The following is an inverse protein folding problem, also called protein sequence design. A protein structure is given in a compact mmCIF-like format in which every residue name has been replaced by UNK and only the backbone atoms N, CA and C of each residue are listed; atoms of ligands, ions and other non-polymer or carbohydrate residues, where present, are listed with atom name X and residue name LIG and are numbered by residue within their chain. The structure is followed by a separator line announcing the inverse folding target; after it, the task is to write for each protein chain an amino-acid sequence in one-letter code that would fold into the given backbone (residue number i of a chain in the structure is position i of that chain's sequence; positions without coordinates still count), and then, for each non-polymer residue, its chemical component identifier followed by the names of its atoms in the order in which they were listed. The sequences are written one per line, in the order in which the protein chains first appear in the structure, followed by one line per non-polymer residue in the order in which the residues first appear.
data_IF_254464758877
#
_entry.id   IF_254464758877
#
_cell.length_a   1.000
_cell.length_b   1.000
_cell.length_c   1.000
_cell.angle_alpha   90.00
_cell.angle_beta   90.00
_cell.angle_gamma   90.00
#
_symmetry.space_group_name_H-M   'P 1'
#
loop_
_entity.id
_entity.type
_entity.pdbx_description
1 polymer ?
#
# COMPACT_ATOMS: atom_id res chain seq x y z
N UNK A 1 21.49 -25.34 3.24
CA UNK A 1 19.97 -25.59 3.20
C UNK A 1 20.15 -25.87 1.63
N UNK A 2 19.03 -27.40 1.83
CA UNK A 2 18.67 -28.26 1.28
C UNK A 2 17.73 -27.27 0.36
N UNK A 3 17.66 -27.65 -0.96
CA UNK A 3 16.47 -26.93 -2.32
C UNK A 3 15.32 -27.38 -1.59
N UNK A 4 14.22 -26.79 -1.68
CA UNK A 4 12.62 -27.23 -1.29
C UNK A 4 12.35 -27.99 -2.60
N UNK A 5 11.83 -28.82 -2.16
CA UNK A 5 11.49 -30.26 -3.25
C UNK A 5 10.45 -29.94 -4.11
N UNK A 6 10.22 -30.76 -5.39
CA UNK A 6 9.20 -30.05 -6.48
C UNK A 6 7.90 -30.01 -5.94
N UNK A 7 7.36 -31.07 -4.91
CA UNK A 7 6.10 -30.57 -4.33
C UNK A 7 6.08 -29.61 -3.21
N UNK A 8 6.72 -28.91 -2.71
CA UNK A 8 6.78 -27.57 -2.35
C UNK A 8 6.83 -26.65 -2.93
N UNK A 9 7.72 -26.17 -4.10
CA UNK A 9 7.44 -25.21 -5.04
C UNK A 9 6.02 -25.30 -5.86
N UNK A 10 5.24 -27.03 -6.12
CA UNK A 10 4.13 -26.60 -7.10
C UNK A 10 2.83 -25.98 -6.22
N UNK A 11 2.77 -26.43 -4.78
CA UNK A 11 1.54 -25.99 -4.04
C UNK A 11 2.41 -24.45 -3.64
N UNK A 12 3.26 -23.57 -3.77
CA UNK A 12 3.49 -22.01 -3.43
C UNK A 12 2.77 -21.48 -5.34
N UNK A 13 3.06 -21.74 -6.07
CA UNK A 13 2.91 -21.51 -7.32
C UNK A 13 1.42 -21.44 -7.30
N UNK A 14 0.55 -22.52 -6.61
CA UNK A 14 -0.68 -22.97 -6.49
C UNK A 14 -1.09 -21.70 -5.72
N UNK A 15 -1.01 -21.48 -4.33
CA UNK A 15 -1.38 -20.59 -3.47
C UNK A 15 -1.02 -19.02 -4.51
N UNK A 16 -0.03 -18.50 -4.83
CA UNK A 16 0.18 -17.58 -5.45
C UNK A 16 -0.61 -17.59 -6.62
N UNK A 17 -1.20 -18.20 -7.51
CA UNK A 17 -1.91 -17.97 -8.59
C UNK A 17 -3.61 -18.15 -8.20
N UNK A 18 -4.06 -18.98 -6.70
CA UNK A 18 -5.14 -18.79 -6.05
C UNK A 18 -5.45 -17.21 -5.70
N UNK A 19 -4.05 -16.46 -5.10
CA UNK A 19 -4.12 -15.52 -4.09
C UNK A 19 -4.62 -14.18 -5.81
N UNK A 20 -3.63 -14.06 -6.70
CA UNK A 20 -3.82 -13.82 -7.91
C UNK A 20 -5.17 -13.70 -8.73
N UNK A 21 -5.91 -14.78 -8.19
CA UNK A 21 -7.08 -14.46 -9.02
C UNK A 21 -8.02 -14.42 -8.22
N UNK A 22 -7.99 -14.51 -7.37
CA UNK A 22 -9.06 -13.24 -6.10
C UNK A 22 -8.82 -11.88 -5.86
N UNK A 23 -7.74 -11.75 -6.13
CA UNK A 23 -6.81 -10.29 -6.19
C UNK A 23 -7.58 -9.55 -7.46
N UNK A 24 -7.18 -10.42 -8.54
CA UNK A 24 -8.08 -9.94 -9.97
C UNK A 24 -9.40 -9.95 -9.90
N UNK A 25 -10.56 -10.80 -10.07
CA UNK A 25 -11.57 -11.20 -9.55
C UNK A 25 -12.19 -9.68 -8.63
N UNK A 26 -12.10 -9.78 -7.29
CA UNK A 26 -12.08 -8.49 -6.74
C UNK A 26 -12.22 -6.82 -7.32
N UNK A 27 -10.49 -7.22 -7.77
CA UNK A 27 -10.14 -5.58 -8.74
C UNK A 27 -11.11 -5.81 -9.55
N UNK A 28 -11.26 -5.99 -10.35
CA UNK A 28 -12.04 -5.94 -11.69
C UNK A 28 -12.96 -5.97 -11.10
N UNK A 29 -14.00 -6.21 -10.73
CA UNK A 29 -15.56 -6.52 -10.40
C UNK A 29 -15.63 -4.76 -9.61
N UNK A 30 -15.14 -4.38 -8.56
CA UNK A 30 -14.81 -3.14 -7.98
C UNK A 30 -14.25 -1.81 -9.05
N UNK A 31 -13.55 -2.06 -10.10
CA UNK A 31 -12.87 -1.49 -10.63
C UNK A 31 -13.55 -0.89 -11.67
N UNK A 32 -14.10 -1.81 -12.71
CA UNK A 32 -15.18 -1.74 -13.76
C UNK A 32 -16.72 -1.66 -13.76
N UNK A 33 -17.00 -1.40 -12.13
CA UNK A 33 -18.31 -1.40 -11.55
C UNK A 33 -18.19 0.75 -11.46
N UNK A 34 -16.75 0.91 -11.51
CA UNK A 34 -16.64 2.44 -11.62
C UNK A 34 -16.40 3.04 -9.41
N UNK A 35 -16.26 1.65 -8.74
CA UNK A 35 -16.26 2.10 -7.31
C UNK A 35 -14.83 3.18 -7.26
N UNK A 36 -14.53 4.19 -6.45
CA UNK A 36 -13.11 4.67 -6.74
C UNK A 36 -12.40 3.75 -5.84
N UNK A 37 -10.87 3.97 -6.88
CA UNK A 37 -10.07 3.48 -6.19
C UNK A 37 -10.34 1.35 -6.35
N UNK A 38 -11.69 1.07 -7.10
CA UNK A 38 -11.86 -0.65 -7.21
C UNK A 38 -10.98 -1.37 -7.05
N UNK A 39 -10.05 -0.80 -8.04
CA UNK A 39 -8.95 -2.23 -8.47
C UNK A 39 -8.19 -2.57 -7.15
N UNK A 40 -8.12 -1.68 -6.18
CA UNK A 40 -7.02 -1.96 -4.93
C UNK A 40 -8.21 -2.21 -3.72
N UNK A 41 -9.33 -1.38 -3.42
CA UNK A 41 -9.92 -1.64 -2.70
C UNK A 41 -10.90 -3.53 -2.60
N UNK A 42 -11.23 -3.41 -3.88
CA UNK A 42 -12.11 -4.94 -4.23
C UNK A 42 -10.93 -5.74 -4.34
N UNK A 43 -9.75 -5.34 -4.83
CA UNK A 43 -8.43 -6.84 -4.59
C UNK A 43 -7.88 -6.69 -3.08
N UNK A 44 -7.98 -5.81 -2.45
CA UNK A 44 -8.15 -5.92 -0.95
C UNK A 44 -9.09 -6.90 -0.22
N UNK A 45 -10.47 -6.87 -0.51
CA UNK A 45 -11.49 -7.16 0.40
C UNK A 45 -11.72 -9.06 -0.59
N UNK A 46 -11.59 -9.13 -1.65
CA UNK A 46 -11.90 -10.38 -2.06
C UNK A 46 -10.67 -11.20 -1.43
N UNK A 47 -9.42 -10.67 -1.45
CA UNK A 47 -8.09 -11.70 -0.57
C UNK A 47 -8.41 -11.74 0.49
N UNK A 48 -9.11 -10.77 1.70
CA UNK A 48 -8.68 -10.66 2.91
C UNK A 48 -10.25 -11.73 3.58
N UNK A 49 -10.88 -11.63 2.42
CA UNK A 49 -12.39 -12.90 2.57
C UNK A 49 -11.89 -14.11 2.55
N UNK A 50 -11.36 -14.20 1.56
CA UNK A 50 -10.12 -15.35 1.29
C UNK A 50 -9.40 -15.95 2.13
N UNK A 51 -8.81 -15.13 2.84
CA UNK A 51 -7.78 -15.30 4.14
C UNK A 51 -8.36 -16.11 4.88
N UNK A 52 -9.09 -14.82 5.45
CA UNK A 52 -10.44 -15.05 6.56
C UNK A 52 -11.29 -16.69 6.39
N UNK A 53 -11.48 -16.67 5.36
CA UNK A 53 -12.16 -17.81 5.03
C UNK A 53 -11.03 -19.41 5.55
N UNK A 54 -9.90 -19.09 5.81
CA UNK A 54 -8.43 -20.20 5.61
C UNK A 54 -8.33 -20.57 4.85
N UNK A 55 -8.16 -19.98 3.69
CA UNK A 55 -7.58 -20.29 2.49
C UNK A 55 -6.16 -19.91 2.87
N UNK A 56 -5.08 -20.63 2.23
CA UNK A 56 -3.71 -20.21 2.17
C UNK A 56 -3.35 -18.97 1.06
N UNK A 57 -3.53 -17.60 1.66
CA UNK A 57 -2.64 -16.47 0.45
C UNK A 57 -1.74 -15.92 0.88
N UNK A 58 -0.63 -16.14 -0.38
CA UNK A 58 1.04 -16.17 -0.64
C UNK A 58 1.16 -15.05 -1.57
N UNK A 59 1.99 -13.89 -1.22
CA UNK A 59 2.49 -13.47 -1.89
C UNK A 59 4.24 -13.59 -2.09
N UNK A 60 4.90 -13.91 -3.04
CA UNK A 60 6.46 -13.66 -3.02
C UNK A 60 7.26 -13.10 -2.61
N UNK A 61 8.58 -12.80 -2.00
CA UNK A 61 8.94 -11.41 -1.87
C UNK A 61 9.54 -10.85 -2.96
N UNK A 62 10.13 -11.74 -4.55
CA UNK A 62 10.20 -11.10 -5.19
C UNK A 62 9.43 -10.28 -6.06
N UNK A 63 7.95 -10.65 -6.33
CA UNK A 63 7.04 -9.97 -6.81
C UNK A 63 6.72 -8.89 -6.11
N UNK A 64 7.04 -8.96 -4.23
CA UNK A 64 6.42 -7.69 -3.85
C UNK A 64 7.36 -6.75 -3.95
N UNK A 65 8.97 -7.16 -4.04
CA UNK A 65 9.83 -5.93 -3.68
C UNK A 65 9.49 -4.76 -5.03
N UNK A 66 9.37 -5.41 -7.14
CA UNK A 66 8.89 -4.97 -8.05
C UNK A 66 7.78 -4.28 -7.72
N UNK A 67 6.34 -4.88 -6.88
CA UNK A 67 5.53 -4.20 -7.13
C UNK A 67 5.57 -2.66 -5.86
N UNK A 68 6.82 -2.71 -4.93
CA UNK A 68 7.15 -1.68 -4.41
C UNK A 68 7.77 -0.45 -5.60
N UNK A 69 8.37 -0.89 -6.10
CA UNK A 69 9.01 0.01 -6.77
C UNK A 69 8.15 0.52 -8.04
N UNK A 70 7.13 -0.25 -8.41
CA UNK A 70 6.07 0.20 -8.89
C UNK A 70 4.98 1.31 -8.76
N UNK A 71 4.67 0.73 -7.45
CA UNK A 71 3.93 1.71 -6.42
C UNK A 71 4.75 3.48 -6.25
N UNK A 72 5.77 3.18 -5.99
CA UNK A 72 6.54 4.13 -5.93
C UNK A 72 6.44 4.61 -6.70
N UNK A 73 6.97 4.74 -8.47
CA UNK A 73 7.19 5.29 -9.63
C UNK A 73 5.65 6.04 -9.31
N UNK A 74 4.48 5.65 -9.43
CA UNK A 74 3.14 6.05 -9.51
C UNK A 74 2.53 6.89 -8.76
N UNK A 75 2.90 6.61 -7.28
CA UNK A 75 3.06 7.64 -6.37
C UNK A 75 3.80 8.88 -6.78
N UNK A 76 5.31 8.79 -6.95
CA UNK A 76 6.03 10.02 -7.48
C UNK A 76 5.40 10.72 -8.60
N UNK A 77 4.64 10.44 -9.70
CA UNK A 77 4.64 10.85 -10.64
C UNK A 77 2.90 12.19 -10.51
N UNK A 78 2.28 11.82 -8.91
CA UNK A 78 1.55 12.60 -8.95
C UNK A 78 1.94 14.19 -8.57
N UNK A 79 3.74 14.43 -8.24
CA UNK A 79 4.45 15.67 -7.97
C UNK A 79 4.38 16.17 -9.07
N UNK A 80 3.75 17.34 -9.89
CA UNK A 80 4.14 17.71 -10.83
C UNK A 80 4.55 18.76 -10.52
N UNK A 81 4.99 20.19 -11.61
CA UNK A 81 5.49 21.21 -11.07
C UNK A 81 4.23 22.43 -10.54
N UNK A 82 2.40 22.33 -11.14
CA UNK A 82 1.91 22.28 -10.97
C UNK A 82 1.29 22.27 -9.30
N UNK A 83 1.49 20.88 -8.89
CA UNK A 83 1.58 20.57 -8.09
C UNK A 83 1.99 20.89 -6.86
N UNK A 84 3.30 21.37 -6.91
CA UNK A 84 4.62 21.87 -6.33
C UNK A 84 4.18 23.01 -6.03
N UNK A 85 3.92 24.19 -6.79
CA UNK A 85 3.20 25.70 -6.70
C UNK A 85 2.02 25.36 -6.38
N UNK A 86 1.01 24.69 -6.09
CA UNK A 86 -0.62 24.64 -5.48
C UNK A 86 -0.42 24.44 -4.09
N UNK A 87 1.18 23.35 -4.06
CA UNK A 87 1.43 23.09 -1.67
C UNK A 87 2.09 24.23 -1.72
N UNK A 88 2.79 25.38 -2.21
CA UNK A 88 3.16 26.49 -1.78
C UNK A 88 2.29 27.84 -1.48
N UNK A 89 0.58 27.26 -1.91
CA UNK A 89 -0.12 28.00 -1.73
C UNK A 89 -1.13 27.75 -0.61
N UNK A 90 -1.01 26.63 -0.31
CA UNK A 90 -1.69 26.46 0.92
C UNK A 90 -1.24 25.72 2.32
N UNK A 91 -0.19 26.43 2.70
CA UNK A 91 0.80 26.49 3.83
C UNK A 91 -0.02 25.75 5.22
N UNK A 92 -1.28 26.52 5.07
CA UNK A 92 -2.08 26.05 6.53
C UNK A 92 -2.65 24.88 6.37
N UNK A 93 -3.09 24.44 4.97
CA UNK A 93 -3.47 23.05 5.04
C UNK A 93 -2.44 22.27 5.17
N UNK A 94 -1.51 21.88 4.84
CA UNK A 94 -0.61 21.17 5.21
C UNK A 94 -0.11 21.06 6.78
N UNK A 95 -0.05 22.52 7.83
CA UNK A 95 -0.33 22.32 8.86
C UNK A 95 -1.01 21.98 9.64
N UNK A 96 -2.59 21.86 8.92
CA UNK A 96 -3.87 21.50 9.64
C UNK A 96 -3.69 19.58 9.36
N UNK A 97 -3.00 19.42 8.49
CA UNK A 97 -2.65 17.71 8.34
C UNK A 97 -1.59 17.59 8.98
N UNK A 98 -0.23 17.94 9.27
CA UNK A 98 0.14 17.44 10.35
C UNK A 98 -0.46 17.11 11.65
N UNK A 99 -1.15 18.35 11.90
CA UNK A 99 -1.32 18.63 13.45
C UNK A 99 -2.65 17.79 13.95
N UNK A 100 -3.47 17.14 12.35
CA UNK A 100 -4.64 16.44 12.62
C UNK A 100 -3.75 14.58 12.61
N UNK A 101 -2.75 14.76 11.62
CA UNK A 101 -2.23 13.41 11.50
C UNK A 101 -1.40 12.80 13.24
N UNK A 102 -0.92 14.22 14.19
CA UNK A 102 -0.40 13.57 15.59
C UNK A 102 -1.39 13.64 16.38
N UNK A 103 -2.86 14.49 16.22
CA UNK A 103 -4.03 14.09 17.43
C UNK A 103 -4.37 12.92 17.18
N UNK A 104 -4.97 12.32 15.88
CA UNK A 104 -5.25 11.63 15.32
C UNK A 104 -4.60 10.08 16.01
N UNK A 105 -2.97 9.87 15.92
CA UNK A 105 -2.46 8.95 16.38
C UNK A 105 -2.13 9.32 17.99
N UNK A 106 -1.84 10.29 18.96
CA UNK A 106 -2.27 10.43 20.17
C UNK A 106 -3.67 10.26 20.38
N UNK A 107 -4.74 10.07 19.91
CA UNK A 107 -6.09 10.28 20.27
C UNK A 107 -6.05 8.90 20.22
N UNK A 108 -6.01 7.95 19.64
CA UNK A 108 -5.81 6.60 19.46
C UNK A 108 -4.83 5.22 20.04
N UNK A 109 -3.69 6.11 20.62
CA UNK A 109 -2.45 5.49 21.59
C UNK A 109 -3.59 5.83 22.65
N UNK A 110 -3.76 7.14 23.33
CA UNK A 110 -4.81 6.99 24.46
C UNK A 110 -5.69 5.90 24.93
N UNK A 111 -6.54 6.10 23.57
CA UNK A 111 -7.78 5.64 23.63
C UNK A 111 -7.47 3.62 24.01
N UNK A 112 -6.22 3.27 23.33
CA UNK A 112 -6.36 1.61 23.37
C UNK A 112 -5.14 1.54 24.86
N UNK A 113 -4.92 2.53 25.11
CA UNK A 113 -4.09 2.60 26.57
C UNK A 113 -5.59 2.61 27.98
N UNK A 114 -6.59 3.69 27.69
CA UNK A 114 -7.06 3.96 28.83
C UNK A 114 -8.47 2.90 28.97
N UNK A 115 -8.65 2.97 27.40
CA UNK A 115 -10.38 1.56 27.38
C UNK A 115 -9.64 0.33 27.44
N UNK A 116 -8.69 -0.12 26.68
CA UNK A 116 -8.21 -1.54 27.07
C UNK A 116 -6.81 -2.03 27.78
N UNK A 117 -6.38 -1.09 28.17
CA UNK A 117 -5.62 -1.08 29.59
C UNK A 117 -4.02 -1.44 28.79
N UNK A 118 -3.70 -1.15 27.44
CA UNK A 118 -2.63 -1.89 26.89
C UNK A 118 -1.61 -0.59 27.26
N UNK A 119 -0.23 -1.26 27.79
CA UNK A 119 1.12 -0.85 27.42
C UNK A 119 1.20 0.39 26.84
N UNK A 120 2.16 0.68 27.62
CA UNK A 120 2.51 2.38 26.53
C UNK A 120 2.96 2.02 25.20
N UNK A 121 4.04 1.38 25.36
CA UNK A 121 4.56 0.92 23.62
C UNK A 121 4.14 0.58 22.52
N UNK A 122 3.11 -0.75 23.33
CA UNK A 122 2.13 -1.49 22.34
C UNK A 122 1.48 -0.30 21.61
N UNK A 123 0.38 0.27 22.73
CA UNK A 123 -0.75 1.58 22.18
C UNK A 123 0.20 2.12 20.90
N UNK A 124 1.04 3.55 21.64
CA UNK A 124 1.77 4.47 20.60
C UNK A 124 1.77 3.78 19.35
N UNK A 125 3.04 2.48 19.21
CA UNK A 125 2.91 1.74 17.65
C UNK A 125 1.79 0.82 17.18
N UNK A 126 0.88 0.91 17.72
CA UNK A 126 -0.37 0.11 17.14
C UNK A 126 -0.90 1.29 17.12
N UNK A 127 -0.70 2.65 17.33
CA UNK A 127 -1.73 3.45 16.56
C UNK A 127 -0.82 4.93 15.95
N UNK A 128 0.49 4.47 15.61
CA UNK A 128 1.53 5.20 14.77
C UNK A 128 1.10 5.33 13.26
N UNK A 129 1.47 6.42 12.36
CA UNK A 129 1.13 6.33 11.01
C UNK A 129 2.18 5.72 10.91
N UNK A 130 2.90 4.52 10.09
CA UNK A 130 3.85 3.93 9.56
C UNK A 130 3.82 2.63 8.41
N UNK A 131 4.76 2.16 8.09
CA UNK A 131 4.90 0.52 7.58
C UNK A 131 4.93 -0.67 9.01
N UNK A 132 4.16 -1.39 8.44
CA UNK A 132 3.79 -2.22 8.90
C UNK A 132 5.54 -2.83 9.46
N UNK A 133 6.42 -2.99 8.62
CA UNK A 133 7.61 -3.88 8.46
C UNK A 133 8.68 -2.86 10.01
N UNK A 134 8.44 -1.44 9.63
CA UNK A 134 9.66 -1.08 10.68
C UNK A 134 8.81 -0.58 12.16
N UNK A 135 7.22 -0.74 12.04
CA UNK A 135 6.84 -0.59 13.19
C UNK A 135 7.03 -2.02 13.92
N UNK A 136 7.01 -2.76 13.25
CA UNK A 136 7.12 -4.51 13.89
C UNK A 136 8.82 -4.69 14.24
N UNK A 137 9.37 -3.96 13.20
CA UNK A 137 10.85 -4.20 13.98
C UNK A 137 11.01 -3.70 14.95
N UNK A 138 10.92 -2.22 15.51
CA UNK A 138 10.84 -1.67 16.55
C UNK A 138 10.03 -1.96 17.71
N UNK A 139 8.76 -2.68 17.55
CA UNK A 139 8.19 -3.39 18.07
C UNK A 139 9.07 -4.65 18.97
N UNK A 140 9.42 -4.95 18.26
CA UNK A 140 10.53 -6.34 18.67
C UNK A 140 11.66 -5.88 19.34
N UNK A 141 12.47 -4.67 19.04
CA UNK A 141 13.39 -4.40 20.22
C UNK A 141 12.49 -3.74 21.04
N UNK A 142 11.52 -3.15 21.39
CA UNK A 142 11.26 -2.87 22.74
C UNK A 142 10.31 -3.48 23.42
N UNK A 143 10.63 -4.87 22.94
CA UNK A 143 9.49 -6.13 23.81
C UNK A 143 8.20 -5.71 23.61
N UNK A 144 7.01 -5.07 22.80
CA UNK A 144 5.94 -4.98 22.88
C UNK A 144 5.35 -5.67 21.81
N UNK A 145 3.87 -5.86 21.93
CA UNK A 145 3.04 -7.04 21.39
C UNK A 145 2.85 -6.63 20.00
N UNK A 146 3.48 -7.46 19.38
CA UNK A 146 3.89 -7.56 18.18
C UNK A 146 2.61 -8.10 17.35
N UNK A 147 1.58 -8.95 18.24
CA UNK A 147 0.51 -9.51 17.62
C UNK A 147 -0.48 -8.36 17.25
N UNK A 148 -0.72 -7.75 18.46
CA UNK A 148 -1.39 -6.75 18.72
C UNK A 148 -1.14 -5.57 17.80
N UNK A 149 -0.55 -4.92 18.00
CA UNK A 149 0.02 -3.81 17.06
C UNK A 149 -0.67 -4.45 15.34
N UNK A 150 0.01 -5.54 14.69
CA UNK A 150 -0.04 -6.00 13.44
C UNK A 150 -1.83 -5.98 13.46
N UNK A 151 -2.38 -6.69 13.92
CA UNK A 151 -4.39 -6.67 13.78
C UNK A 151 -4.14 -5.13 13.61
N UNK A 152 -4.08 -4.43 14.87
CA UNK A 152 -4.75 -2.40 14.49
C UNK A 152 -4.29 -2.11 13.28
N UNK A 153 -3.04 -2.38 13.03
CA UNK A 153 -2.24 -1.39 12.03
C UNK A 153 -2.88 -1.88 10.51
N UNK A 154 -3.25 -3.33 10.41
CA UNK A 154 -3.30 -4.25 9.53
C UNK A 154 -5.32 -3.90 9.57
N UNK A 155 -6.21 -4.04 10.37
CA UNK A 155 -7.10 -3.29 10.40
C UNK A 155 -7.81 -2.08 10.04
N UNK A 156 -6.88 -0.85 10.31
CA UNK A 156 -6.58 0.08 10.20
C UNK A 156 -6.26 0.58 8.46
N UNK A 157 -5.12 -0.07 7.88
CA UNK A 157 -4.65 -0.32 6.37
C UNK A 157 -6.41 -0.43 5.82
N UNK A 158 -7.03 -1.55 6.00
CA UNK A 158 -7.81 -1.83 5.56
C UNK A 158 -9.57 -0.98 5.49
N UNK A 159 -9.85 -0.80 6.68
CA UNK A 159 -10.62 0.26 6.46
C UNK A 159 -10.30 2.08 5.95
N UNK A 160 -9.21 2.01 6.01
CA UNK A 160 -8.47 3.31 4.80
C UNK A 160 -8.65 2.83 4.04
N UNK A 161 -8.66 1.87 3.41
CA UNK A 161 -8.16 1.62 1.69
C UNK A 161 -9.39 1.13 0.96
N UNK A 162 -10.73 1.14 2.15
CA UNK A 162 -12.08 0.45 1.73
C UNK A 162 -12.99 1.36 1.69
N UNK A 163 -12.47 2.17 3.49
CA UNK A 163 -13.49 2.76 3.44
C UNK A 163 -13.92 4.55 3.26
N UNK A 164 -12.71 4.68 2.95
CA UNK A 164 -12.46 6.01 2.75
C UNK A 164 -12.68 6.29 0.92
N UNK A 165 -12.39 5.58 0.41
CA UNK A 165 -12.77 5.74 -1.29
C UNK A 165 -14.72 5.50 -1.36
N UNK A 166 -14.99 4.63 -0.70
CA UNK A 166 -16.46 4.32 -0.28
C UNK A 166 -17.26 5.29 0.22
N UNK A 167 -16.82 5.82 1.39
CA UNK A 167 -16.90 7.05 1.94
C UNK A 167 -17.28 8.08 1.24
N UNK A 168 -16.31 9.15 0.37
CA UNK A 168 -15.74 9.84 -0.69
C UNK A 168 -16.97 9.57 -1.42
N UNK A 169 -17.36 8.49 -2.37
CA UNK A 169 -17.96 8.00 -2.90
C UNK A 169 -19.46 8.41 -2.79
N UNK A 170 -19.97 7.78 -1.44
CA UNK A 170 -21.46 8.46 -0.86
C UNK A 170 -21.77 9.92 -0.77
N UNK A 171 -20.69 10.15 -0.56
CA UNK A 171 -20.93 11.65 -0.35
C UNK A 171 -20.66 12.94 -1.55
N UNK A 172 -20.41 12.03 -2.63
CA UNK A 172 -20.34 12.77 -3.85
C UNK A 172 -19.04 13.55 -4.53
N UNK A 173 -18.45 13.25 -3.21
CA UNK A 173 -17.43 14.43 -3.23
C UNK A 173 -15.72 13.66 -4.40
N UNK A 174 -16.12 12.53 -4.80
CA UNK A 174 -15.42 11.59 -6.07
C UNK A 174 -15.69 11.90 -7.29
N UNK A 175 -15.75 12.66 -8.07
CA UNK A 175 -15.48 13.16 -9.61
C UNK A 175 -15.31 11.17 -10.31
N UNK A 176 -16.53 11.56 -11.63
CA UNK A 176 -16.55 9.80 -11.97
C UNK A 176 -15.10 9.69 -12.69
N UNK A 177 -14.20 10.99 -12.65
CA UNK A 177 -12.42 10.47 -13.49
C UNK A 177 -11.81 9.22 -12.91
N UNK A 178 -12.16 8.70 -11.75
CA UNK A 178 -11.32 7.38 -11.42
C UNK A 178 -11.38 6.86 -11.77
N UNK A 179 -10.84 6.23 -13.18
CA UNK A 179 -10.80 5.00 -13.72
C UNK A 179 -9.42 4.73 -14.29
N UNK A 180 -9.00 4.46 -12.39
CA UNK A 180 -7.60 3.92 -12.57
C UNK A 180 -6.19 5.22 -12.79
N UNK A 181 -5.36 4.88 -11.82
CA UNK A 181 -3.70 5.74 -12.12
C UNK A 181 -3.13 5.40 -12.96
N UNK A 182 -2.94 6.37 -13.89
CA UNK A 182 -2.23 5.78 -15.22
C UNK A 182 -2.82 6.99 -16.48
N UNK A 183 -1.93 6.79 -16.96
CA UNK A 183 -2.27 8.02 -18.53
C UNK A 183 -2.69 6.76 -19.91
N UNK A 184 -2.84 7.11 -21.14
CA UNK A 184 -3.18 6.31 -22.27
C UNK A 184 -1.85 5.80 -22.65
N UNK A 185 -1.18 5.02 -22.98
CA UNK A 185 0.04 4.65 -23.42
C UNK A 185 0.11 4.85 -24.84
N UNK A 186 1.26 6.12 -24.56
CA UNK A 186 1.96 6.64 -26.20
C UNK A 186 3.32 6.04 -26.09
N UNK A 187 3.32 5.05 -27.37
CA UNK A 187 4.80 4.59 -28.18
C UNK A 187 5.86 5.70 -28.16
N UNK A 188 5.78 6.71 -28.58
CA UNK A 188 6.70 8.61 -28.75
C UNK A 188 7.38 8.47 -27.26
N UNK A 189 6.47 7.80 -25.87
CA UNK A 189 7.54 8.31 -24.90
C UNK A 189 8.17 7.22 -24.20
N UNK A 190 8.47 6.31 -24.98
CA UNK A 190 9.00 5.22 -24.72
C UNK A 190 10.19 5.61 -24.20
N UNK A 191 11.00 6.62 -24.39
CA UNK A 191 12.41 6.78 -23.81
C UNK A 191 12.58 7.18 -22.55
N UNK A 192 11.57 8.13 -22.30
CA UNK A 192 11.00 8.70 -20.91
C UNK A 192 10.45 7.76 -20.31
N UNK A 193 9.70 6.86 -20.59
CA UNK A 193 9.59 6.10 -19.40
C UNK A 193 10.51 4.83 -19.26
N UNK A 194 11.01 4.70 -19.89
CA UNK A 194 12.32 3.97 -19.57
C UNK A 194 13.69 4.41 -18.57
N UNK A 195 13.78 5.73 -19.05
CA UNK A 195 14.32 6.88 -18.08
C UNK A 195 13.81 6.64 -16.53
N UNK A 196 12.33 6.69 -16.64
CA UNK A 196 11.51 6.66 -15.45
C UNK A 196 12.13 5.37 -14.99
N UNK A 197 11.94 4.40 -15.13
CA UNK A 197 11.23 3.22 -14.71
C UNK A 197 13.43 2.64 -14.20
N UNK A 198 13.94 3.14 -15.34
CA UNK A 198 15.71 2.59 -14.86
C UNK A 198 15.96 3.72 -13.63
N UNK A 199 15.57 4.62 -14.01
CA UNK A 199 16.69 6.01 -12.45
C UNK A 199 15.88 5.49 -11.15
N UNK A 200 14.38 5.25 -11.24
CA UNK A 200 13.81 4.93 -9.92
C UNK A 200 14.03 3.51 -9.40
N UNK A 201 14.47 2.85 -10.24
CA UNK A 201 14.68 1.20 -10.32
C UNK A 201 16.23 1.44 -9.52
N UNK A 202 17.08 2.10 -10.08
CA UNK A 202 18.28 2.26 -9.33
C UNK A 202 18.69 2.74 -8.24
N UNK A 203 17.60 3.90 -7.81
CA UNK A 203 17.78 4.57 -6.65
C UNK A 203 16.88 3.71 -5.38
N UNK A 204 16.27 3.31 -6.08
CA UNK A 204 15.64 2.10 -4.85
C UNK A 204 16.26 1.02 -4.39
N UNK A 205 17.26 0.49 -5.56
CA UNK A 205 17.82 -0.34 -5.41
C UNK A 205 19.23 0.17 -3.99
N UNK A 206 19.23 1.23 -4.61
CA UNK A 206 20.78 1.96 -3.60
C UNK A 206 20.29 2.24 -2.22
N UNK A 207 18.58 2.77 -1.95
CA UNK A 207 18.21 3.04 -1.17
C UNK A 207 18.01 1.61 -0.13
N UNK A 208 17.29 0.64 -0.35
CA UNK A 208 17.60 -0.71 -0.10
C UNK A 208 18.65 -1.27 0.43
N UNK A 209 19.46 -1.06 -0.42
CA UNK A 209 20.93 -1.49 0.59
C UNK A 209 21.76 -1.20 1.03
N UNK A 210 21.70 0.40 1.26
CA UNK A 210 22.14 1.35 2.50
C UNK A 210 21.28 0.76 3.77
N UNK A 211 20.04 0.11 3.85
CA UNK A 211 19.07 -0.34 4.44
C UNK A 211 18.19 1.22 5.08
N UNK A 212 17.61 1.71 3.95
CA UNK A 212 16.77 2.81 4.02
C UNK A 212 15.38 2.69 4.50
N UNK A 213 14.51 2.52 5.98
CA UNK A 213 13.25 2.42 5.89
C UNK A 213 12.41 2.50 4.87
N UNK A 214 11.95 0.82 4.38
CA UNK A 214 11.33 1.46 2.82
C UNK A 214 11.33 2.13 1.73
N UNK A 215 13.10 1.38 2.11
CA UNK A 215 14.13 1.94 0.20
C UNK A 215 13.86 1.69 -0.85
N UNK A 216 12.76 0.75 -1.32
CA UNK A 216 12.33 0.23 -2.44
C UNK A 216 11.37 1.07 -2.90
N UNK A 217 10.42 1.36 -1.70
CA UNK A 217 8.93 2.52 -2.14
C UNK A 217 9.58 3.99 -2.19
N UNK A 218 10.41 4.18 -1.44
CA UNK A 218 10.56 5.71 -1.18
C UNK A 218 11.47 5.98 -2.32
N UNK A 219 12.40 5.42 -2.50
CA UNK A 219 13.48 5.21 -3.46
C UNK A 219 12.95 5.87 -4.86
N UNK A 220 11.84 4.96 -5.18
CA UNK A 220 10.94 5.12 -6.34
C UNK A 220 10.00 6.14 -6.65
N UNK A 221 9.70 6.66 -5.23
CA UNK A 221 8.46 7.72 -5.05
C UNK A 221 9.33 8.83 -5.49
N UNK A 222 10.78 9.18 -4.49
CA UNK A 222 11.43 10.44 -4.55
C UNK A 222 12.12 11.13 -5.91
N UNK A 223 12.41 9.53 -6.57
CA UNK A 223 12.91 9.86 -7.75
C UNK A 223 11.93 10.22 -8.75
N UNK A 224 10.86 9.47 -8.88
CA UNK A 224 10.02 9.58 -9.69
C UNK A 224 8.98 11.38 -9.49
N UNK A 225 9.27 11.72 -8.67
CA UNK A 225 8.54 12.97 -7.80
C UNK A 225 9.23 13.99 -7.95
N UNK A 226 10.93 13.43 -8.52
CA UNK A 226 11.79 14.81 -8.61
C UNK A 226 11.80 14.67 -10.19
N UNK A 227 11.67 13.64 -11.11
CA UNK A 227 11.80 14.05 -12.02
C UNK A 227 10.57 14.28 -13.04
N UNK A 228 9.51 14.03 -12.08
CA UNK A 228 7.90 14.90 -12.54
C UNK A 228 7.85 16.24 -12.52
N UNK A 229 8.43 16.41 -10.99
CA UNK A 229 8.15 17.99 -10.19
C UNK A 229 9.42 18.80 -10.91
N UNK A 230 10.47 18.90 -11.48
CA UNK A 230 11.54 19.29 -12.20
C UNK A 230 10.54 20.10 -13.99
N UNK A 231 9.84 19.08 -14.28
CA UNK A 231 8.91 19.18 -15.68
C UNK A 231 10.11 18.39 -16.97
N UNK A 232 10.80 17.52 -16.26
CA UNK A 232 12.16 16.86 -17.11
C UNK A 232 11.08 15.62 -17.83
N UNK A 233 10.41 14.86 -16.72
CA UNK A 233 9.28 13.82 -17.44
C UNK A 233 8.15 13.98 -17.26
N UNK A 234 7.10 14.11 -18.25
CA UNK A 234 5.71 13.77 -18.08
C UNK A 234 5.07 12.68 -18.42
N UNK A 235 5.67 11.48 -19.09
CA UNK A 235 5.07 10.21 -18.73
C UNK A 235 4.20 9.84 -18.05
N UNK A 236 3.69 9.00 -17.60
CA UNK A 236 2.97 8.27 -16.38
C UNK A 236 2.37 7.12 -16.82
N UNK A 237 2.84 5.70 -16.08
CA UNK A 237 2.54 4.62 -15.88
C UNK A 237 1.00 4.03 -16.82
N UNK A 238 1.08 3.50 -17.83
CA UNK A 238 0.36 3.28 -18.63
C UNK A 238 -0.83 2.34 -17.68
N UNK A 239 -1.78 3.25 -18.06
CA UNK A 239 -3.48 2.88 -17.02
C UNK A 239 -3.41 0.78 -16.93
N UNK A 240 -2.97 0.29 -17.79
CA UNK A 240 -3.33 -1.48 -17.82
C UNK A 240 -1.97 -1.90 -16.94
N UNK A 241 -0.72 -0.94 -16.79
CA UNK A 241 0.38 -1.15 -15.70
C UNK A 241 -0.14 -0.91 -14.32
N UNK A 242 -0.32 0.09 -14.41
CA UNK A 242 -0.54 0.85 -12.94
C UNK A 242 -1.92 0.37 -12.22
N UNK A 243 -2.88 -0.33 -12.68
CA UNK A 243 -4.53 -0.68 -12.76
C UNK A 243 -4.21 -2.20 -12.30
N UNK A 244 -3.18 -2.93 -12.74
CA UNK A 244 -2.23 -4.09 -12.31
C UNK A 244 -1.74 -4.06 -11.07
N UNK A 245 -0.73 -3.09 -11.17
CA UNK A 245 -0.35 -2.95 -9.60
C UNK A 245 -1.08 -2.56 -8.35
N UNK A 246 -2.04 -1.86 -8.75
CA UNK A 246 -3.40 -1.95 -7.72
C UNK A 246 -4.07 -3.54 -7.16
N UNK A 247 -3.87 -3.90 -8.20
CA UNK A 247 -4.38 -5.03 -7.90
C UNK A 247 -3.61 -6.24 -6.97
N UNK A 248 -2.06 -6.03 -7.42
CA UNK A 248 -1.54 -6.85 -6.95
C UNK A 248 -0.88 -6.51 -5.80
N UNK A 249 -0.92 -4.89 -5.13
CA UNK A 249 -1.24 -4.26 -4.30
C UNK A 249 -1.80 -4.33 -3.25
N UNK A 250 -3.22 -4.71 -3.69
CA UNK A 250 -4.09 -5.10 -2.84
C UNK A 250 -4.28 -6.43 -2.40
N UNK A 251 -3.62 -7.61 -3.47
CA UNK A 251 -3.23 -9.15 -2.80
C UNK A 251 -2.24 -9.10 -1.57
N UNK A 252 -1.38 -8.28 -1.75
CA UNK A 252 -0.81 -8.39 -0.85
C UNK A 252 -0.80 -7.64 0.53
N UNK A 253 -1.74 -6.74 0.52
CA UNK A 253 -2.50 -5.58 1.92
C UNK A 253 -3.47 -7.15 2.34
N UNK A 254 -4.34 -7.82 1.44
CA UNK A 254 -5.09 -8.67 1.84
C UNK A 254 -4.83 -10.11 2.19
N UNK A 255 -3.53 -10.62 1.80
CA UNK A 255 -2.89 -11.74 2.38
C UNK A 255 -2.16 -12.05 3.77
N UNK A 256 -2.30 -10.35 4.14
CA UNK A 256 -2.04 -10.00 5.76
C UNK A 256 -2.31 -11.13 6.65
N UNK A 257 -3.62 -11.00 5.92
CA UNK A 257 -4.88 -11.51 6.57
C UNK A 257 -4.81 -13.49 7.17
N UNK A 258 -3.87 -13.83 6.01
CA UNK A 258 -3.81 -15.07 6.05
C UNK A 258 -3.29 -15.89 7.67
N UNK A 259 -3.80 -16.78 8.21
CA UNK A 259 -3.60 -17.16 9.90
C UNK A 259 -4.42 -16.34 10.60
N UNK A 260 -4.47 -14.90 10.52
CA UNK A 260 -5.83 -14.49 11.31
C UNK A 260 -7.28 -15.25 11.56
N UNK A 261 -7.16 -15.56 12.63
CA UNK A 261 -8.51 -16.92 13.03
C UNK A 261 -9.51 -15.68 13.30
N UNK A 262 -10.43 -15.37 12.77
CA UNK A 262 -11.82 -15.11 13.05
C UNK A 262 -12.39 -14.83 13.99
N UNK A 263 -12.12 -15.91 14.88
CA UNK A 263 -12.36 -16.01 16.43
C UNK A 263 -11.89 -14.88 17.14
N UNK A 264 -10.69 -14.36 16.98
CA UNK A 264 -9.45 -13.55 17.88
C UNK A 264 -9.93 -11.93 17.54
N UNK A 265 -10.53 -11.88 16.38
CA UNK A 265 -11.26 -10.61 16.20
C UNK A 265 -12.65 -10.21 16.37
N UNK A 266 -13.71 -11.11 17.28
CA UNK A 266 -14.65 -11.29 18.04
C UNK A 266 -14.55 -11.05 19.85
N UNK A 267 -13.50 -11.57 19.96
CA UNK A 267 -13.22 -11.57 21.60
C UNK A 267 -12.21 -10.45 22.38
N UNK A 268 -12.12 -9.47 21.32
CA UNK A 268 -11.14 -8.36 21.65
C UNK A 268 -12.56 -6.83 21.26
#
# INVERSE_FOLDING_TARGET
MSAPSSSNRTAIVRHVAETLAFAAAGGLTLGLLGVPAGYLSGSILAVAAASLAGRPMLIPLLPMRILLVLIGISLGAVVTPATLNGMATYPLSIAVLIVAMVCISVSGASYLRVVHGWDKITAYLAAAPGGLSQVMGLAAELDADMRAIAIVQTVRVVIIAVGLPAGLSLLGLVGHASRGIGGPFNPAQLDELAILVAASTIVSLIAHRIRFPGGLLFGAMLTSAALHGSGYIHVVMPWWVANTVMIAFGAVTGSRFAGTPLRLMAAE
#
